data_IF_225420601268
#
_entry.id   IF_225420601268
#
_cell.length_a   1.000
_cell.length_b   1.000
_cell.length_c   1.000
_cell.angle_alpha   90.00
_cell.angle_beta   90.00
_cell.angle_gamma   90.00
#
_symmetry.space_group_name_H-M   'P 1'
#
loop_
_entity.id
_entity.type
_entity.pdbx_description
1 polymer ?
#
# COMPACT_ATOMS: atom_id res chain seq x y z
N UNK A 1 8.59 2.00 17.03
CA UNK A 1 8.71 1.07 16.36
C UNK A 1 8.29 -0.88 16.42
N UNK A 2 7.54 -0.64 17.72
CA UNK A 2 7.19 -1.85 18.51
C UNK A 2 5.59 -2.03 17.83
N UNK A 3 4.69 -0.77 17.97
CA UNK A 3 3.53 -1.23 17.03
C UNK A 3 3.71 -1.02 15.62
N UNK A 4 4.96 -0.92 14.64
CA UNK A 4 5.11 -1.06 13.16
C UNK A 4 5.30 -2.50 13.36
N UNK A 5 6.11 -3.28 13.77
CA UNK A 5 6.48 -4.59 13.76
C UNK A 5 5.38 -5.39 14.43
N UNK A 6 4.65 -5.20 15.41
CA UNK A 6 3.67 -5.74 15.57
C UNK A 6 2.26 -5.96 14.52
N UNK A 7 2.12 -4.21 13.97
CA UNK A 7 1.22 -4.68 12.60
C UNK A 7 1.55 -5.28 11.56
N UNK A 8 2.87 -5.23 11.19
CA UNK A 8 3.69 -5.64 10.10
C UNK A 8 3.48 -7.70 10.20
N UNK A 9 3.59 -7.96 11.47
CA UNK A 9 3.48 -9.77 12.22
C UNK A 9 1.92 -10.09 11.96
N UNK A 10 1.00 -9.48 12.16
CA UNK A 10 0.04 -9.62 11.70
C UNK A 10 -0.88 -9.57 10.82
N UNK A 11 0.20 -8.84 9.91
CA UNK A 11 -0.37 -8.82 8.14
C UNK A 11 0.55 -9.84 7.72
N UNK A 12 1.59 -10.78 7.81
CA UNK A 12 2.22 -11.55 7.77
C UNK A 12 1.41 -12.75 8.33
N UNK A 13 0.75 -13.19 9.34
CA UNK A 13 -0.21 -13.76 9.58
C UNK A 13 -0.96 -14.33 8.51
N UNK A 14 -1.69 -13.23 8.87
CA UNK A 14 -3.30 -12.79 7.84
C UNK A 14 -2.72 -13.63 6.50
N UNK A 15 -2.19 -13.27 5.31
CA UNK A 15 -1.46 -13.50 4.49
C UNK A 15 -1.06 -15.22 4.58
N UNK A 16 -0.40 -15.78 5.25
CA UNK A 16 -0.60 -16.87 5.71
C UNK A 16 -1.72 -17.83 5.49
N UNK A 17 -2.46 -17.28 6.91
CA UNK A 17 -4.05 -17.94 6.63
C UNK A 17 -4.96 -18.34 5.70
N UNK A 18 -4.41 -17.03 4.86
CA UNK A 18 -4.96 -16.97 3.39
C UNK A 18 -4.92 -17.96 2.26
N UNK A 19 -3.69 -18.27 2.48
CA UNK A 19 -3.24 -19.66 1.84
C UNK A 19 -3.57 -20.55 1.82
N UNK A 20 -3.37 -20.90 3.59
CA UNK A 20 -4.02 -22.11 3.66
C UNK A 20 -5.65 -22.42 3.62
N UNK A 21 -6.65 -21.13 3.24
CA UNK A 21 -7.74 -21.04 2.43
C UNK A 21 -7.89 -21.77 1.34
N UNK A 22 -6.65 -20.65 0.68
CA UNK A 22 -6.97 -21.25 -1.24
C UNK A 22 -6.39 -22.20 -0.91
N UNK A 23 -5.93 -23.08 -0.77
CA UNK A 23 -5.61 -24.48 -0.76
C UNK A 23 -6.76 -25.22 -0.16
N UNK A 24 -7.18 -25.25 0.84
CA UNK A 24 -8.63 -25.93 1.04
C UNK A 24 -9.25 -25.44 0.27
N UNK A 25 -9.73 -24.70 -0.71
CA UNK A 25 -10.54 -24.40 -1.73
C UNK A 25 -10.48 -25.06 -3.08
N UNK A 26 -9.00 -25.21 -3.26
CA UNK A 26 -8.87 -26.38 -4.11
C UNK A 26 -8.54 -28.00 -4.20
N UNK A 27 -8.81 -28.32 -2.78
CA UNK A 27 -8.97 -29.71 -2.72
C UNK A 27 -10.23 -29.77 -3.14
N UNK A 28 -11.33 -29.47 -3.08
CA UNK A 28 -12.94 -29.77 -3.50
C UNK A 28 -13.22 -28.42 -3.98
N UNK A 29 -12.87 -28.03 -5.61
CA UNK A 29 -13.80 -26.85 -5.66
C UNK A 29 -14.99 -26.59 -5.88
N UNK A 30 -15.64 -27.86 -6.52
CA UNK A 30 -17.25 -28.21 -6.65
C UNK A 30 -17.92 -28.58 -5.20
N UNK A 31 -17.39 -29.14 -4.27
CA UNK A 31 -18.21 -28.96 -2.91
C UNK A 31 -19.39 -28.33 -2.57
N UNK A 32 -20.49 -29.18 -2.05
CA UNK A 32 -21.68 -28.50 -1.61
C UNK A 32 -21.41 -26.55 -0.94
N UNK A 33 -22.04 -26.10 -0.73
CA UNK A 33 -21.57 -24.91 0.20
C UNK A 33 -22.57 -24.85 1.28
N UNK A 34 -22.99 -26.37 1.57
CA UNK A 34 -23.58 -26.39 2.31
C UNK A 34 -22.77 -27.95 3.29
N UNK A 35 -21.50 -28.03 2.76
CA UNK A 35 -20.85 -28.82 3.43
C UNK A 35 -20.18 -28.59 4.33
N UNK A 36 -19.85 -30.00 5.81
CA UNK A 36 -19.46 -29.59 6.73
C UNK A 36 -18.08 -28.63 6.85
N UNK A 37 -17.03 -28.73 5.96
CA UNK A 37 -16.11 -27.52 5.64
C UNK A 37 -16.05 -26.57 5.35
N UNK A 38 -17.42 -26.39 4.41
CA UNK A 38 -17.42 -25.13 3.59
C UNK A 38 -17.85 -23.87 4.28
N UNK A 39 -18.37 -23.87 5.62
CA UNK A 39 -18.37 -22.50 6.64
C UNK A 39 -16.54 -22.30 6.93
N UNK A 40 -16.23 -23.29 7.48
CA UNK A 40 -14.56 -23.26 7.78
C UNK A 40 -14.02 -22.79 7.03
N UNK A 41 -14.15 -22.93 6.29
CA UNK A 41 -13.02 -22.89 4.88
C UNK A 41 -13.63 -21.37 4.41
N UNK A 42 -14.72 -20.90 4.52
CA UNK A 42 -15.03 -19.43 3.75
C UNK A 42 -14.80 -18.22 5.13
N UNK A 43 -14.35 -18.36 6.23
CA UNK A 43 -14.24 -17.60 7.38
C UNK A 43 -12.68 -17.51 6.99
N UNK A 44 -11.75 -18.86 6.85
CA UNK A 44 -10.67 -19.17 6.29
C UNK A 44 -9.76 -17.94 5.62
N UNK A 45 -10.64 -17.80 4.36
CA UNK A 45 -10.64 -16.99 3.45
C UNK A 45 -10.64 -15.32 3.99
N UNK A 46 -11.89 -15.33 4.43
CA UNK A 46 -12.55 -14.29 4.09
C UNK A 46 -11.83 -13.07 5.59
N UNK A 47 -11.98 -13.53 6.92
CA UNK A 47 -11.24 -12.98 7.88
C UNK A 47 -9.85 -12.46 7.71
N UNK A 48 -8.82 -13.49 7.15
CA UNK A 48 -7.39 -13.07 7.02
C UNK A 48 -7.40 -12.28 6.00
N UNK A 49 -7.98 -12.13 4.85
CA UNK A 49 -8.15 -10.78 4.10
C UNK A 49 -8.42 -9.38 4.42
N UNK A 50 -9.96 -9.64 5.38
CA UNK A 50 -10.62 -8.86 5.68
C UNK A 50 -9.10 -8.19 7.32
N UNK A 51 -8.84 -9.54 7.93
CA UNK A 51 -7.58 -8.61 9.15
C UNK A 51 -6.04 -8.20 8.32
N UNK A 52 -5.56 -8.47 7.22
CA UNK A 52 -4.96 -7.72 6.25
C UNK A 52 -5.14 -6.29 5.93
N UNK A 53 -6.36 -6.34 5.13
CA UNK A 53 -6.65 -5.20 4.85
C UNK A 53 -6.75 -4.32 5.87
N UNK A 54 -7.25 -4.53 6.99
CA UNK A 54 -8.04 -3.80 8.12
C UNK A 54 -6.10 -2.85 8.39
N UNK A 55 -5.29 -3.67 8.72
CA UNK A 55 -4.06 -3.50 9.13
C UNK A 55 -3.45 -2.67 8.28
N UNK A 56 -3.79 -2.74 6.60
CA UNK A 56 -3.07 -1.77 6.02
C UNK A 56 -3.83 -0.24 5.90
N UNK A 57 -5.44 -0.52 6.16
CA UNK A 57 -5.70 0.88 6.42
C UNK A 57 -5.59 1.50 7.81
N UNK A 58 -5.30 0.73 8.55
CA UNK A 58 -4.93 1.46 10.07
C UNK A 58 -3.70 1.87 10.15
N UNK A 59 -2.54 1.18 9.20
CA UNK A 59 -1.60 1.91 9.09
C UNK A 59 -1.12 3.15 8.16
N UNK A 60 -1.76 3.14 6.93
CA UNK A 60 -2.34 4.69 6.38
C UNK A 60 -2.63 5.54 6.92
N UNK A 61 -3.79 5.02 7.72
CA UNK A 61 -4.55 6.41 8.32
C UNK A 61 -3.39 6.50 9.50
N UNK A 62 -2.49 5.85 10.49
CA UNK A 62 -1.60 6.17 11.34
C UNK A 62 -0.78 7.18 10.63
N UNK A 63 -0.22 6.81 9.74
CA UNK A 63 1.09 7.95 8.66
C UNK A 63 0.36 8.83 8.24
N UNK A 64 -0.87 8.98 8.19
CA UNK A 64 -1.26 10.80 7.82
C UNK A 64 -2.16 10.90 8.67
N UNK A 65 -2.17 10.72 9.92
CA UNK A 65 -2.67 11.20 10.88
C UNK A 65 -2.96 12.63 11.19
N UNK A 66 -1.84 13.23 10.94
CA UNK A 66 -1.61 15.10 11.10
C UNK A 66 -2.05 15.59 9.80
N UNK A 67 -2.94 14.74 8.58
CA UNK A 67 -3.68 15.28 7.55
C UNK A 67 -4.75 15.27 7.86
N UNK A 68 -5.50 14.63 8.27
CA UNK A 68 -6.83 14.46 8.70
C UNK A 68 -7.83 15.15 10.31
N UNK A 69 -6.82 16.96 9.82
CA UNK A 69 -7.73 17.67 10.73
C UNK A 69 -9.07 17.98 10.01
N UNK A 70 -10.46 18.32 10.14
CA UNK A 70 -11.66 18.76 9.62
C UNK A 70 -11.32 19.29 8.41
N UNK A 71 -10.24 20.44 8.29
CA UNK A 71 -10.33 21.34 7.53
C UNK A 71 -9.04 21.02 6.06
N UNK A 72 -8.52 20.07 6.06
CA UNK A 72 -7.48 19.37 5.61
C UNK A 72 -8.72 18.49 4.63
N UNK A 73 -9.57 17.57 5.30
CA UNK A 73 -10.29 16.43 4.83
C UNK A 73 -11.17 17.45 3.99
N UNK A 74 -11.89 18.35 3.79
CA UNK A 74 -12.37 19.10 2.80
C UNK A 74 -11.94 19.51 1.77
N UNK A 75 -10.50 19.86 1.93
CA UNK A 75 -9.88 20.28 0.92
C UNK A 75 -9.11 19.00 0.00
N UNK A 76 -9.15 18.00 0.52
CA UNK A 76 -8.87 16.76 0.07
C UNK A 76 -9.85 15.82 -0.42
N UNK A 77 -10.79 15.75 -1.12
CA UNK A 77 -12.49 15.03 -1.28
C UNK A 77 -12.05 13.12 -1.94
N UNK A 78 -11.61 13.58 -2.92
CA UNK A 78 -10.85 12.14 -3.15
C UNK A 78 -10.15 11.15 -2.41
N UNK A 79 -9.54 12.17 -1.53
CA UNK A 79 -8.66 10.75 -0.54
C UNK A 79 -9.87 10.48 0.59
N UNK A 80 -11.08 11.00 0.82
CA UNK A 80 -12.01 10.49 1.51
C UNK A 80 -13.09 9.60 0.68
N UNK A 81 -12.94 9.33 -0.83
CA UNK A 81 -13.99 8.55 -1.59
C UNK A 81 -13.03 7.49 -1.78
N UNK A 82 -11.50 7.60 -1.65
CA UNK A 82 -11.15 6.16 -1.49
C UNK A 82 -10.88 5.58 -0.22
N UNK A 83 -11.10 6.33 0.64
CA UNK A 83 -11.02 5.54 1.93
C UNK A 83 -12.35 5.04 2.15
N UNK A 84 -13.26 5.56 1.98
CA UNK A 84 -15.12 5.36 2.23
C UNK A 84 -15.02 4.09 1.41
N UNK A 85 -14.84 3.83 0.26
CA UNK A 85 -14.66 2.67 -0.63
C UNK A 85 -13.68 1.40 -0.39
N UNK A 86 -12.58 1.51 0.15
CA UNK A 86 -11.92 0.86 0.92
C UNK A 86 -12.64 0.36 2.09
N UNK A 87 -13.24 1.17 2.86
CA UNK A 87 -13.76 0.30 4.23
C UNK A 87 -14.98 -0.32 3.48
N UNK A 88 -16.18 0.22 2.78
CA UNK A 88 -17.14 -0.23 1.93
C UNK A 88 -16.56 -2.09 1.48
N UNK A 89 -15.32 -2.00 0.86
CA UNK A 89 -14.80 -3.06 0.17
C UNK A 89 -14.30 -3.86 0.99
N UNK A 90 -14.15 -3.80 2.04
CA UNK A 90 -13.59 -4.32 3.58
C UNK A 90 -14.79 -4.82 4.25
N UNK A 91 -15.80 -4.30 4.73
CA UNK A 91 -17.18 -4.70 5.02
C UNK A 91 -17.63 -5.84 3.91
N UNK A 92 -17.15 -5.51 2.65
CA UNK A 92 -17.55 -6.70 1.86
C UNK A 92 -16.97 -7.95 1.89
N UNK A 93 -15.49 -7.85 2.42
CA UNK A 93 -14.77 -8.90 2.20
C UNK A 93 -15.68 -9.75 3.37
N UNK A 94 -16.05 -9.40 4.32
CA UNK A 94 -16.14 -10.23 5.72
C UNK A 94 -18.05 -10.39 5.65
N UNK A 95 -18.49 -9.91 4.69
CA UNK A 95 -19.65 -10.14 4.19
C UNK A 95 -19.89 -11.22 3.36
N UNK A 96 -18.50 -11.63 2.71
CA UNK A 96 -18.15 -13.19 1.89
C UNK A 96 -18.40 -14.18 3.06
N UNK A 97 -17.88 -13.97 4.00
CA UNK A 97 -17.74 -15.26 4.61
C UNK A 97 -18.78 -16.01 5.12
N UNK A 98 -20.06 -15.18 4.93
CA UNK A 98 -21.31 -15.69 5.08
C UNK A 98 -22.14 -16.10 4.09
N UNK A 99 -21.63 -15.74 2.97
CA UNK A 99 -22.55 -16.23 1.73
C UNK A 99 -22.09 -17.65 1.44
N UNK A 100 -23.53 -18.38 1.17
CA UNK A 100 -23.16 -19.85 1.07
C UNK A 100 -23.58 -20.21 -0.77
N UNK A 101 -22.14 -19.98 -0.73
CA UNK A 101 -21.74 -20.12 -2.61
C UNK A 101 -20.45 -20.93 -2.85
N UNK A 102 -20.47 -21.59 -4.05
CA UNK A 102 -19.46 -22.73 -4.16
C UNK A 102 -17.93 -21.60 -3.56
N UNK A 103 -16.83 -23.00 -3.19
CA UNK A 103 -15.74 -22.73 -2.93
C UNK A 103 -14.70 -21.91 -3.62
N UNK A 104 -15.38 -21.84 -5.75
CA UNK A 104 -14.47 -21.28 -6.34
C UNK A 104 -15.15 -19.68 -6.82
N UNK A 105 -16.51 -19.70 -6.04
CA UNK A 105 -16.82 -18.43 -6.75
C UNK A 105 -16.45 -18.27 -5.45
N UNK A 106 -16.45 -18.49 -4.20
CA UNK A 106 -15.90 -17.50 -2.76
C UNK A 106 -14.50 -17.06 -3.14
N UNK A 107 -13.63 -17.87 -3.38
CA UNK A 107 -11.96 -17.29 -4.31
C UNK A 107 -11.86 -16.40 -5.36
N UNK A 108 -13.10 -16.42 -6.28
CA UNK A 108 -12.98 -15.66 -7.15
C UNK A 108 -13.79 -13.77 -7.00
N UNK A 109 -14.26 -14.35 -6.04
CA UNK A 109 -14.66 -13.24 -5.37
C UNK A 109 -14.03 -12.24 -4.06
N UNK A 110 -13.21 -12.73 -3.91
CA UNK A 110 -12.31 -12.63 -2.81
C UNK A 110 -10.95 -11.80 -3.56
N UNK A 111 -10.58 -12.92 -4.50
CA UNK A 111 -9.46 -12.05 -5.39
C UNK A 111 -9.80 -11.09 -6.21
N UNK A 112 -11.25 -10.77 -6.31
CA UNK A 112 -11.66 -9.26 -7.17
C UNK A 112 -11.42 -8.48 -6.36
N UNK A 113 -12.07 -8.83 -4.94
CA UNK A 113 -12.09 -7.64 -4.27
C UNK A 113 -10.86 -7.48 -3.50
N UNK A 114 -9.70 -8.12 -3.28
CA UNK A 114 -8.25 -8.17 -2.72
C UNK A 114 -7.75 -7.25 -3.63
N UNK A 115 -7.80 -7.57 -5.40
CA UNK A 115 -7.43 -6.40 -6.51
C UNK A 115 -8.06 -5.36 -6.14
N UNK A 116 -9.08 -5.15 -6.23
CA UNK A 116 -10.10 -3.89 -5.67
C UNK A 116 -9.30 -2.91 -4.77
N UNK A 117 -8.89 -3.96 -3.71
CA UNK A 117 -8.55 -3.62 -2.49
C UNK A 117 -6.64 -2.84 -2.85
N UNK A 118 -5.86 -3.90 -3.29
CA UNK A 118 -4.96 -3.15 -3.92
C UNK A 118 -4.73 -1.68 -4.49
N UNK A 119 -5.90 -1.94 -6.08
CA UNK A 119 -5.41 -0.76 -6.81
C UNK A 119 -6.36 0.78 -5.81
N UNK A 120 -7.11 0.23 -5.30
CA UNK A 120 -7.48 1.60 -4.74
C UNK A 120 -6.02 1.85 -3.37
N UNK A 121 -5.38 1.15 -2.41
CA UNK A 121 -4.10 1.65 -1.86
C UNK A 121 -3.20 1.93 -2.72
N UNK A 122 -3.51 1.82 -3.80
CA UNK A 122 -2.06 2.22 -4.85
C UNK A 122 -2.58 3.69 -5.48
N UNK A 123 -3.90 3.76 -5.64
CA UNK A 123 -4.14 4.98 -6.07
C UNK A 123 -3.68 6.32 -4.72
N UNK A 124 -4.46 5.64 -3.67
CA UNK A 124 -4.60 6.63 -2.38
C UNK A 124 -2.55 7.09 -2.01
N UNK A 125 -2.01 5.83 -2.47
CA UNK A 125 -0.24 6.36 -1.93
C UNK A 125 0.33 7.27 -2.83
N UNK A 126 -0.41 6.86 -4.32
CA UNK A 126 0.47 7.25 -5.72
C UNK A 126 -0.20 8.28 -6.18
N UNK A 127 -1.52 8.04 -6.14
CA UNK A 127 -2.19 9.31 -7.26
C UNK A 127 -2.80 10.80 -6.49
N UNK A 128 -3.16 10.42 -4.87
CA UNK A 128 -4.29 11.02 -3.65
C UNK A 128 -2.49 11.37 -3.05
N UNK A 129 -1.59 12.08 -3.57
CA UNK A 129 -0.27 12.11 -2.85
C UNK A 129 -1.04 13.43 -2.07
N UNK A 130 -1.01 13.27 -0.64
CA UNK A 130 -1.06 14.38 0.47
C UNK A 130 -0.17 15.39 0.20
N UNK A 131 0.23 16.75 -0.77
CA UNK A 131 1.02 17.19 -0.52
C UNK A 131 0.63 18.34 1.25
N UNK A 132 0.96 17.66 1.80
CA UNK A 132 1.29 18.32 3.20
C UNK A 132 1.86 20.11 2.84
N UNK A 133 1.37 21.05 3.41
CA UNK A 133 1.77 22.49 3.32
C UNK A 133 2.82 22.44 4.08
N UNK A 134 3.02 21.52 5.18
CA UNK A 134 3.90 21.76 6.43
C UNK A 134 4.74 20.70 5.99
N UNK A 135 5.98 20.47 5.51
CA UNK A 135 7.20 19.92 5.68
C UNK A 135 7.46 19.06 6.20
N UNK A 136 7.47 17.12 6.15
CA UNK A 136 7.59 16.71 6.74
C UNK A 136 9.14 16.64 7.26
N UNK A 137 9.40 16.49 8.62
CA UNK A 137 10.44 16.09 8.63
C UNK A 137 11.75 15.32 8.41
N UNK A 138 11.53 14.17 7.89
CA UNK A 138 11.79 13.79 6.67
C UNK A 138 11.82 13.98 4.90
N UNK A 139 10.79 14.68 4.90
CA UNK A 139 10.69 15.87 3.42
C UNK A 139 12.18 16.08 3.19
N UNK A 140 12.60 16.44 4.27
CA UNK A 140 14.17 16.82 4.18
C UNK A 140 15.06 15.31 3.45
N UNK A 141 14.77 14.53 3.63
CA UNK A 141 15.79 13.84 3.23
C UNK A 141 15.96 13.38 1.76
N UNK A 142 14.46 13.39 0.91
CA UNK A 142 15.15 13.31 -0.70
C UNK A 142 15.17 14.68 -1.07
N UNK A 143 15.05 16.17 -0.91
CA UNK A 143 15.64 17.32 -1.18
C UNK A 143 16.90 17.54 -0.97
N UNK A 144 17.59 16.99 0.63
CA UNK A 144 19.15 16.84 0.93
C UNK A 144 19.49 16.16 -0.44
N UNK A 145 19.13 14.75 -0.47
CA UNK A 145 19.21 13.84 -1.71
C UNK A 145 19.70 14.44 -3.19
N UNK A 146 18.62 15.72 -3.74
CA UNK A 146 18.29 15.62 -4.55
C UNK A 146 19.59 17.17 -4.49
N UNK A 147 19.63 17.94 -3.75
CA UNK A 147 20.93 19.04 -3.62
C UNK A 147 22.02 18.20 -3.47
N UNK A 148 22.58 17.03 -2.51
CA UNK A 148 23.39 16.56 -2.76
C UNK A 148 24.05 15.91 -4.03
N UNK A 149 22.83 15.40 -4.96
CA UNK A 149 23.52 15.15 -6.66
C UNK A 149 23.47 16.19 -7.24
N UNK A 150 23.04 17.23 -6.73
CA UNK A 150 23.13 18.85 -7.63
C UNK A 150 24.62 18.94 -7.01
N UNK A 151 25.26 19.21 -6.15
CA UNK A 151 26.49 19.51 -5.64
C UNK A 151 27.15 18.15 -6.77
N UNK A 152 27.05 16.92 -6.29
CA UNK A 152 28.20 16.18 -7.26
C UNK A 152 28.11 16.75 -8.70
N UNK A 153 26.99 16.72 -9.45
CA UNK A 153 27.24 17.07 -10.59
C UNK A 153 28.01 18.40 -10.86
N UNK A 154 27.39 19.29 -10.42
CA UNK A 154 28.44 20.50 -10.19
C UNK A 154 29.88 20.66 -9.97
N UNK A 155 30.25 20.01 -9.23
CA UNK A 155 31.85 19.05 -8.84
C UNK A 155 32.24 18.50 -10.18
N UNK A 156 31.90 17.78 -10.43
CA UNK A 156 32.33 16.97 -11.85
C UNK A 156 32.43 18.09 -12.96
N UNK A 157 31.39 18.55 -13.25
CA UNK A 157 31.53 19.96 -14.21
C UNK A 157 32.57 20.93 -14.25
N UNK A 158 32.95 21.30 -12.69
CA UNK A 158 34.03 21.76 -12.44
C UNK A 158 35.19 21.21 -12.81
N UNK A 159 35.42 20.29 -12.29
CA UNK A 159 36.65 19.33 -12.47
C UNK A 159 37.29 18.89 -13.99
N UNK A 160 35.73 19.19 -14.86
CA UNK A 160 36.19 18.91 -16.16
C UNK A 160 36.48 19.88 -16.64
N UNK A 161 35.96 21.76 -16.42
CA UNK A 161 36.79 22.84 -16.80
C UNK A 161 38.14 23.51 -16.27
N UNK A 162 38.10 22.49 -15.32
CA UNK A 162 40.02 23.04 -14.83
C UNK A 162 40.62 22.26 -15.76
N UNK A 163 40.69 20.87 -16.26
CA UNK A 163 41.08 19.85 -17.23
C UNK A 163 40.76 20.71 -18.51
N UNK A 164 40.10 21.27 -18.83
CA UNK A 164 40.31 21.97 -20.15
C UNK A 164 41.36 23.20 -20.07
N UNK A 165 40.89 23.90 -19.29
CA UNK A 165 42.17 25.06 -19.06
C UNK A 165 43.63 24.53 -19.14
N UNK A 166 43.84 23.19 -18.54
CA UNK A 166 45.38 23.24 -18.45
C UNK A 166 45.35 22.69 -19.79
N UNK A 167 44.96 22.05 -20.86
CA UNK A 167 45.41 21.90 -22.49
C UNK A 167 45.29 22.69 -23.21
N UNK A 168 45.17 24.13 -22.63
CA UNK A 168 45.33 25.42 -23.30
C UNK A 168 47.05 25.62 -23.76
N UNK A 169 47.56 26.05 -24.76
CA UNK A 169 49.06 25.88 -25.11
C UNK A 169 49.58 27.70 -24.54
N UNK A 170 50.11 28.16 -23.80
CA UNK A 170 50.55 29.56 -23.22
C UNK A 170 50.63 30.44 -24.56
N UNK A 171 49.53 30.98 -24.54
CA UNK A 171 49.76 32.71 -25.42
C UNK A 171 51.07 32.63 -25.70
N UNK A 172 51.34 32.76 -26.56
CA UNK A 172 52.96 33.30 -27.27
C UNK A 172 52.23 34.49 -27.60
N UNK A 173 53.05 35.25 -26.64
CA UNK A 173 52.94 37.18 -27.12
C UNK A 173 54.56 37.40 -28.21
#
# INVERSE_FOLDING_TARGET
NVLNTFLWEVKASSVMLVGVGVKLAMYDPTASPTAHFAEPQRFLMALPLATCFSVQLIDSCIKTRHQYSLRAMRKQPMHIVVLVARIILLIGCCFVGFLEIYPLLVLLLVAVLAVTQCALMHIQDFKVLLRSDKPHPMAQMSTALHALQRRRKDARNAKGATRQQRGMPPFRV
#
